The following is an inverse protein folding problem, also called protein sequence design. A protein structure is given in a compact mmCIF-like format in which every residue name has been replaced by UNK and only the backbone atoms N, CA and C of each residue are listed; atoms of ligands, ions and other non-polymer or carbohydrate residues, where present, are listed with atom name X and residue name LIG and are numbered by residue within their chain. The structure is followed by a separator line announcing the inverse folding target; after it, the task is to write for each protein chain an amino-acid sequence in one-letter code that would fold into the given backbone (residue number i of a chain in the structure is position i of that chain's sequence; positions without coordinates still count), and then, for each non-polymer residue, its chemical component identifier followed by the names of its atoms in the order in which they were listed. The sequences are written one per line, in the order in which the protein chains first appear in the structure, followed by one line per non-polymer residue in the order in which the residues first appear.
data_IF_748792069392
#
_entry.id   IF_748792069392
#
_cell.length_a   1.000
_cell.length_b   1.000
_cell.length_c   1.000
_cell.angle_alpha   90.00
_cell.angle_beta   90.00
_cell.angle_gamma   90.00
#
_symmetry.space_group_name_H-M   'P 1'
#
loop_
_entity.id
_entity.type
_entity.pdbx_description
1 polymer ?
#
# COMPACT_ATOMS: atom_id res chain seq x y z
N UNK A 1 -8.63 2.95 -19.64
CA UNK A 1 -7.00 3.58 -19.26
C UNK A 1 -6.34 2.96 -19.71
N UNK A 2 -5.14 2.72 -18.19
CA UNK A 2 -4.06 1.61 -18.68
C UNK A 2 -4.07 0.36 -19.29
N UNK A 3 -4.87 -0.46 -18.79
CA UNK A 3 -5.18 -1.76 -19.27
C UNK A 3 -5.46 -2.03 -20.85
N UNK A 4 -5.97 -0.46 -21.09
CA UNK A 4 -6.54 -0.60 -22.67
C UNK A 4 -5.50 -0.19 -23.91
N UNK A 5 -4.74 0.48 -23.36
CA UNK A 5 -3.20 1.32 -24.05
C UNK A 5 -2.36 -0.30 -23.69
N UNK A 6 -2.44 -0.93 -23.25
CA UNK A 6 -1.53 -1.99 -22.82
C UNK A 6 -1.60 -3.37 -23.27
N UNK A 7 -0.86 -3.82 -24.22
CA UNK A 7 -1.01 -5.17 -25.22
C UNK A 7 0.22 -6.62 -23.53
N UNK A 8 0.03 -7.37 -23.81
CA UNK A 8 0.69 -8.62 -23.47
C UNK A 8 2.32 -8.37 -23.34
N UNK A 9 2.65 -7.62 -24.25
CA UNK A 9 4.43 -7.03 -24.15
C UNK A 9 4.67 -5.74 -23.56
N UNK A 10 4.04 -5.05 -23.14
CA UNK A 10 4.46 -3.80 -22.50
C UNK A 10 3.52 -3.66 -21.32
N UNK A 11 2.45 -4.12 -20.62
CA UNK A 11 1.19 -4.84 -19.61
C UNK A 11 2.59 -4.25 -18.01
N UNK A 12 3.39 -5.50 -18.07
CA UNK A 12 4.79 -5.59 -17.10
C UNK A 12 5.46 -4.11 -16.47
N UNK A 13 5.94 -3.44 -17.72
CA UNK A 13 6.64 -2.13 -18.24
C UNK A 13 5.66 -1.34 -17.55
N UNK A 14 4.50 -0.70 -17.88
CA UNK A 14 3.46 -0.04 -17.29
C UNK A 14 2.90 0.04 -16.50
N UNK A 15 2.70 -1.26 -15.53
CA UNK A 15 2.33 -1.62 -14.47
C UNK A 15 3.21 -1.01 -13.21
N UNK A 16 4.63 -1.27 -13.87
CA UNK A 16 5.53 -0.66 -13.34
C UNK A 16 5.71 0.76 -12.98
N UNK A 17 5.49 1.29 -14.42
CA UNK A 17 5.51 2.84 -13.53
C UNK A 17 4.70 3.05 -12.71
N UNK A 18 3.43 2.71 -12.83
CA UNK A 18 1.87 2.95 -11.40
C UNK A 18 2.79 2.98 -10.16
N UNK A 19 3.53 1.84 -9.69
CA UNK A 19 4.13 1.11 -8.39
C UNK A 19 5.33 2.34 -8.54
N UNK A 20 6.16 2.55 -9.25
CA UNK A 20 7.26 4.35 -9.13
C UNK A 20 6.32 4.79 -8.90
N UNK A 21 5.46 5.70 -9.64
CA UNK A 21 4.42 7.41 -8.89
C UNK A 21 3.94 6.94 -7.33
N UNK A 22 3.59 5.72 -7.22
CA UNK A 22 3.07 5.87 -6.31
C UNK A 22 4.26 5.91 -5.08
N UNK A 23 5.17 4.84 -4.92
CA UNK A 23 6.11 5.25 -4.31
C UNK A 23 7.18 6.37 -4.65
N UNK A 24 7.23 7.13 -5.41
CA UNK A 24 7.97 8.75 -5.41
C UNK A 24 7.31 9.58 -4.43
N UNK A 25 5.61 9.19 -4.46
CA UNK A 25 4.62 9.99 -3.71
C UNK A 25 4.91 9.42 -2.16
N UNK A 26 4.87 8.91 -1.83
CA UNK A 26 5.73 8.23 -0.55
C UNK A 26 6.74 9.01 -0.07
N UNK A 27 7.42 9.04 -0.70
CA UNK A 27 8.46 9.93 -0.42
C UNK A 27 8.77 11.01 -0.26
N UNK A 28 8.24 12.02 -1.61
CA UNK A 28 8.19 13.29 -1.48
C UNK A 28 7.01 14.03 -0.79
N UNK A 29 6.10 13.42 -0.67
CA UNK A 29 5.17 13.82 0.53
C UNK A 29 5.55 13.99 1.94
N UNK A 30 5.67 13.11 2.63
CA UNK A 30 5.88 13.62 4.13
C UNK A 30 6.92 14.33 3.84
N UNK A 31 7.94 14.50 2.89
CA UNK A 31 9.26 15.22 3.39
C UNK A 31 8.63 16.53 2.51
N UNK A 32 8.24 17.08 1.83
CA UNK A 32 7.40 18.40 1.31
C UNK A 32 5.96 18.76 2.54
N UNK A 33 5.26 17.84 3.26
CA UNK A 33 4.97 18.45 3.89
C UNK A 33 5.41 18.51 5.59
N UNK A 34 6.28 18.00 5.85
CA UNK A 34 6.96 17.60 7.03
C UNK A 34 8.08 19.40 7.15
N UNK A 35 8.84 19.52 5.86
CA UNK A 35 9.39 20.78 5.35
C UNK A 35 8.82 22.09 5.32
N UNK A 36 7.98 22.23 4.97
CA UNK A 36 7.10 23.24 4.37
C UNK A 36 5.81 23.24 5.93
N UNK A 37 5.88 22.57 6.36
CA UNK A 37 5.15 22.93 7.59
C UNK A 37 5.65 23.86 8.79
N UNK A 38 4.94 24.91 9.12
CA UNK A 38 5.61 26.26 10.15
C UNK A 38 6.58 26.99 9.47
N UNK A 39 5.65 27.74 7.86
CA UNK A 39 6.75 28.39 6.83
C UNK A 39 7.48 29.65 8.19
N UNK A 40 7.09 30.09 8.79
CA UNK A 40 6.85 31.44 9.57
C UNK A 40 8.32 30.84 10.26
N UNK A 41 8.88 29.53 11.24
CA UNK A 41 9.95 29.36 11.43
C UNK A 41 10.82 28.84 10.48
N UNK A 42 10.52 27.90 10.20
CA UNK A 42 11.38 27.40 9.02
C UNK A 42 12.16 28.12 7.64
N UNK A 43 11.14 29.33 7.33
CA UNK A 43 11.84 30.68 6.93
C UNK A 43 11.63 31.81 7.10
N UNK A 44 12.26 32.05 8.06
CA UNK A 44 11.85 34.02 8.78
C UNK A 44 11.46 34.67 7.77
N UNK A 45 12.88 34.78 6.90
CA UNK A 45 13.07 35.58 5.77
C UNK A 45 12.11 35.97 4.92
N UNK A 46 11.18 35.18 4.53
CA UNK A 46 9.91 35.14 3.09
C UNK A 46 8.91 34.99 3.89
N UNK A 47 8.45 34.36 5.00
CA UNK A 47 6.81 34.02 5.62
C UNK A 47 6.76 34.02 7.22
N UNK A 48 7.93 35.60 7.88
CA UNK A 48 7.62 35.87 9.23
C UNK A 48 6.47 36.92 9.07
N UNK A 49 5.52 36.69 8.70
CA UNK A 49 4.57 37.56 9.24
C UNK A 49 2.65 36.97 9.66
N UNK A 50 2.31 37.32 10.67
CA UNK A 50 0.81 36.70 11.85
C UNK A 50 0.21 35.54 11.09
N UNK A 51 0.03 35.83 9.14
CA UNK A 51 -0.95 35.10 8.99
C UNK A 51 -0.49 33.85 8.87
N UNK A 52 1.30 33.57 8.86
CA UNK A 52 1.70 32.11 8.69
C UNK A 52 1.96 31.55 9.75
N UNK A 53 1.69 32.31 10.71
CA UNK A 53 2.28 31.80 12.29
C UNK A 53 0.65 31.18 12.59
N UNK A 54 -0.39 31.75 12.42
CA UNK A 54 -1.72 31.31 12.39
C UNK A 54 -2.23 30.08 11.50
N UNK A 55 -1.75 30.22 10.06
CA UNK A 55 -1.94 28.90 9.80
C UNK A 55 -0.65 28.13 9.36
N UNK A 56 -0.14 27.34 9.82
CA UNK A 56 0.89 27.12 9.68
C UNK A 56 1.01 25.95 8.36
N UNK A 57 0.12 24.75 8.48
CA UNK A 57 -0.19 23.86 7.11
C UNK A 57 -0.98 24.89 6.05
N UNK A 58 -1.07 25.80 6.21
CA UNK A 58 -1.66 26.13 4.41
C UNK A 58 -0.93 26.02 3.53
N UNK A 59 1.00 25.93 3.94
CA UNK A 59 1.81 26.08 2.42
C UNK A 59 1.80 24.69 1.64
N UNK A 60 2.37 23.92 2.94
CA UNK A 60 2.14 22.22 1.64
C UNK A 60 1.00 22.32 1.64
N UNK A 61 0.35 22.55 2.01
CA UNK A 61 -1.57 22.25 1.33
C UNK A 61 -1.22 22.93 0.05
N UNK A 62 -0.88 24.16 -0.42
CA UNK A 62 -0.91 25.09 -1.66
C UNK A 62 -0.15 24.48 -2.54
N UNK A 63 1.00 24.12 -2.25
CA UNK A 63 2.01 23.18 -2.92
C UNK A 63 1.71 21.77 -3.28
N UNK A 64 0.78 21.42 -2.75
CA UNK A 64 0.00 19.60 -3.02
C UNK A 64 -0.70 19.73 -4.04
N UNK A 65 -2.12 21.44 -3.67
CA UNK A 65 -2.76 22.15 -4.39
C UNK A 65 -2.19 22.51 -6.07
N UNK A 66 -0.96 22.82 -5.96
CA UNK A 66 -0.37 23.42 -7.19
C UNK A 66 0.28 22.12 -8.45
N UNK A 67 0.97 20.94 -7.50
CA UNK A 67 1.24 20.12 -8.11
C UNK A 67 0.15 18.85 -8.51
N UNK A 68 -1.06 18.71 -7.97
CA UNK A 68 -2.02 18.26 -9.06
C UNK A 68 -2.47 19.10 -9.74
N UNK A 69 -2.99 20.39 -9.79
CA UNK A 69 -3.41 21.14 -11.13
C UNK A 69 -2.34 20.84 -12.02
N UNK A 70 -0.56 20.69 -11.97
CA UNK A 70 -0.17 20.66 -12.69
C UNK A 70 -0.53 19.81 -13.39
N UNK A 71 -0.22 18.40 -12.74
CA UNK A 71 -0.75 17.22 -13.11
C UNK A 71 -1.80 16.97 -14.17
N UNK A 72 -2.90 17.98 -13.69
CA UNK A 72 -4.34 17.56 -14.22
C UNK A 72 -4.00 18.01 -15.50
N UNK A 73 -3.99 19.50 -15.92
CA UNK A 73 -3.49 20.38 -16.58
C UNK A 73 -2.15 19.66 -17.92
N UNK A 74 -1.63 18.70 -17.35
CA UNK A 74 -0.63 18.11 -18.37
C UNK A 74 -1.75 16.78 -18.86
N UNK A 75 -2.38 16.20 -17.88
CA UNK A 75 -3.36 14.96 -18.29
C UNK A 75 -4.16 15.59 -19.53
N UNK A 76 -4.99 17.04 -19.24
CA UNK A 76 -5.88 17.83 -19.81
C UNK A 76 -5.63 17.79 -21.65
N UNK A 77 -4.69 18.42 -21.38
CA UNK A 77 -3.57 18.44 -22.68
C UNK A 77 -3.31 17.41 -23.36
N UNK A 78 -2.64 16.46 -22.86
CA UNK A 78 -1.64 15.65 -23.66
C UNK A 78 -2.07 14.00 -23.46
N UNK A 79 -3.63 13.76 -22.79
CA UNK A 79 -4.20 12.74 -22.98
C UNK A 79 -5.29 12.69 -23.90
N UNK A 80 -4.66 12.06 -25.25
CA UNK A 80 -5.59 11.46 -26.43
C UNK A 80 -6.67 10.93 -25.93
N UNK A 81 -8.06 10.51 -26.21
CA UNK A 81 -8.96 9.73 -26.23
C UNK A 81 -8.55 8.62 -26.41
N UNK A 82 -8.13 7.49 -25.68
CA UNK A 82 -7.42 6.35 -26.29
C UNK A 82 -9.00 5.29 -27.01
N UNK A 83 -10.20 5.65 -26.85
CA UNK A 83 -11.03 4.55 -27.32
C UNK A 83 -10.77 4.98 -28.89
N UNK A 84 -10.57 4.06 -29.76
CA UNK A 84 -10.74 3.45 -31.52
C UNK A 84 -11.96 3.66 -31.28
N UNK A 85 -12.83 4.34 -31.49
CA UNK A 85 -14.12 4.08 -32.49
C UNK A 85 -14.01 3.24 -33.66
N UNK A 86 -14.25 1.85 -34.15
CA UNK A 86 -13.87 1.76 -35.44
C UNK A 86 -15.04 1.99 -36.56
N UNK A 87 -14.65 2.84 -37.26
CA UNK A 87 -15.99 4.20 -38.12
C UNK A 87 -16.71 2.61 -39.31
N UNK A 88 -15.54 2.13 -39.45
CA UNK A 88 -16.28 0.78 -40.80
C UNK A 88 -17.07 -0.63 -39.91
N UNK A 89 -17.12 -0.85 -38.76
CA UNK A 89 -17.67 -1.84 -38.48
C UNK A 89 -19.37 -1.55 -38.97
N UNK A 90 -19.87 -3.06 -38.74
CA UNK A 90 -21.77 -2.24 -38.63
C UNK A 90 -21.99 -1.68 -37.63
N UNK A 91 -22.57 -0.42 -37.51
CA UNK A 91 -23.68 0.15 -36.83
C UNK A 91 -23.97 -0.66 -35.68
N UNK A 92 -23.55 -1.31 -34.81
CA UNK A 92 -23.90 -1.96 -33.25
C UNK A 92 -24.12 -0.59 -32.31
N UNK A 93 -25.19 -0.92 -32.42
CA UNK A 93 -25.81 0.84 -30.85
C UNK A 93 -25.01 0.07 -29.82
N UNK A 94 -24.13 0.76 -29.65
CA UNK A 94 -23.17 0.60 -28.15
C UNK A 94 -24.25 1.30 -27.61
N UNK A 95 -25.16 1.01 -26.41
CA UNK A 95 -25.43 1.78 -25.31
C UNK A 95 -24.34 1.65 -24.20
N UNK A 96 -24.64 2.12 -23.52
CA UNK A 96 -23.57 2.09 -22.11
C UNK A 96 -24.04 0.49 -21.34
N UNK A 97 -24.69 0.21 -21.91
CA UNK A 97 -25.38 -1.56 -21.36
C UNK A 97 -24.29 -2.67 -22.49
N UNK A 98 -23.50 -2.61 -23.21
CA UNK A 98 -22.67 -2.99 -24.34
C UNK A 98 -21.09 -3.31 -23.58
N UNK A 99 -21.50 -4.12 -23.08
CA UNK A 99 -19.80 -4.93 -22.40
C UNK A 99 -18.68 -4.67 -23.00
N UNK A 100 -17.83 -3.95 -23.09
CA UNK A 100 -16.71 -3.37 -23.45
C UNK A 100 -15.15 -4.31 -23.77
N UNK A 101 -16.11 -6.04 -23.31
CA UNK A 101 -14.85 -7.03 -24.07
C UNK A 101 -15.45 -7.23 -25.31
N UNK A 102 -15.04 -7.79 -26.67
CA UNK A 102 -16.09 -8.56 -27.26
C UNK A 102 -16.56 -9.96 -26.43
N UNK A 103 -17.76 -10.27 -26.81
CA UNK A 103 -18.43 -11.38 -26.60
C UNK A 103 -17.38 -12.76 -27.25
N UNK A 104 -16.49 -13.03 -26.43
CA UNK A 104 -16.41 -14.37 -26.73
C UNK A 104 -17.63 -15.11 -26.51
N UNK A 105 -17.93 -15.87 -27.79
CA UNK A 105 -19.59 -16.72 -27.33
C UNK A 105 -18.72 -18.03 -26.85
N UNK A 106 -19.46 -17.46 -25.31
CA UNK A 106 -18.92 -18.64 -24.38
C UNK A 106 -20.20 -19.05 -23.68
N UNK A 107 -20.64 -20.40 -24.40
CA UNK A 107 -21.65 -20.80 -23.87
C UNK A 107 -21.05 -21.59 -22.33
N UNK A 108 -20.15 -21.27 -22.01
CA UNK A 108 -19.64 -22.15 -20.80
C UNK A 108 -19.86 -20.98 -19.62
N UNK A 109 -20.75 -22.19 -18.66
CA UNK A 109 -21.29 -21.06 -17.38
C UNK A 109 -19.89 -20.71 -16.55
N UNK A 110 -21.04 -18.82 -16.63
CA UNK A 110 -20.13 -18.19 -16.22
C UNK A 110 -19.50 -18.24 -14.34
N UNK A 111 -18.33 -18.47 -14.23
CA UNK A 111 -17.70 -19.22 -12.98
C UNK A 111 -18.50 -17.60 -11.92
N UNK A 112 -18.73 -17.88 -10.79
CA UNK A 112 -19.05 -16.51 -9.61
C UNK A 112 -17.79 -16.09 -9.35
N UNK A 113 -18.15 -14.62 -9.71
CA UNK A 113 -17.49 -13.91 -9.41
C UNK A 113 -16.89 -13.53 -7.86
N UNK A 114 -17.47 -14.12 -6.86
CA UNK A 114 -17.33 -14.35 -5.56
C UNK A 114 -17.54 -15.66 -4.97
N UNK A 115 -16.07 -16.30 -5.15
CA UNK A 115 -16.10 -17.32 -4.59
C UNK A 115 -15.72 -17.63 -3.69
N UNK A 116 -16.10 -18.55 -2.50
CA UNK A 116 -15.27 -18.35 -0.87
C UNK A 116 -13.84 -17.94 -0.78
N UNK A 117 -13.38 -18.56 -1.43
CA UNK A 117 -11.94 -18.08 -2.07
C UNK A 117 -11.60 -16.88 -2.25
N UNK A 118 -12.03 -16.16 -2.67
CA UNK A 118 -12.30 -15.26 -2.87
C UNK A 118 -12.33 -14.31 -1.88
N UNK A 119 -13.73 -14.35 -1.34
CA UNK A 119 -14.27 -13.60 -0.26
C UNK A 119 -13.21 -13.85 0.71
N UNK A 120 -12.74 -14.88 1.24
CA UNK A 120 -11.28 -15.12 1.77
C UNK A 120 -10.53 -14.28 1.56
N UNK A 121 -10.07 -13.96 0.55
CA UNK A 121 -8.75 -13.14 -0.09
C UNK A 121 -8.92 -11.92 0.48
N UNK A 122 -9.90 -11.81 -0.28
CA UNK A 122 -10.88 -10.16 -0.03
C UNK A 122 -10.85 -9.40 1.69
N UNK A 123 -11.08 -10.34 2.18
CA UNK A 123 -11.23 -9.86 3.77
C UNK A 123 -9.88 -9.90 4.47
N UNK A 124 -8.97 -11.09 4.28
CA UNK A 124 -7.82 -10.76 4.14
C UNK A 124 -7.11 -9.39 3.77
N UNK A 125 -7.23 -9.15 2.36
CA UNK A 125 -6.60 -7.65 2.20
C UNK A 125 -7.67 -6.45 2.83
N UNK A 126 -8.91 -6.57 2.96
CA UNK A 126 -9.08 -5.56 3.89
C UNK A 126 -9.01 -5.25 5.78
N UNK A 127 -8.78 -6.60 6.22
CA UNK A 127 -8.08 -6.46 7.56
C UNK A 127 -6.67 -6.38 7.63
N UNK A 128 -5.89 -6.26 6.39
CA UNK A 128 -4.85 -5.69 6.76
C UNK A 128 -4.52 -4.16 6.00
N UNK A 129 -5.18 -3.70 5.39
CA UNK A 129 -5.63 -2.15 5.34
C UNK A 129 -6.21 -1.53 6.53
N UNK A 130 -6.85 -2.21 7.16
CA UNK A 130 -7.25 -1.80 8.48
C UNK A 130 -6.08 -1.63 9.75
N UNK A 131 -5.22 -2.77 9.64
CA UNK A 131 -4.11 -2.78 10.27
C UNK A 131 -3.27 -1.33 9.80
N UNK A 132 -3.19 -1.28 8.24
CA UNK A 132 -2.10 -0.55 8.01
C UNK A 132 -2.35 0.68 8.73
N UNK A 133 -3.63 1.17 8.20
CA UNK A 133 -4.40 2.70 8.80
C UNK A 133 -4.22 3.00 9.84
N UNK A 134 -4.66 2.05 10.86
CA UNK A 134 -4.40 2.13 12.31
C UNK A 134 -3.39 2.40 12.58
N UNK A 135 -1.92 1.50 12.20
CA UNK A 135 -0.63 2.22 12.59
C UNK A 135 0.09 3.38 11.80
N UNK A 136 -0.37 3.93 10.38
CA UNK A 136 -0.30 5.52 9.55
C UNK A 136 -0.72 6.40 10.45
N UNK A 137 -2.20 6.41 10.95
CA UNK A 137 -2.44 7.40 12.35
C UNK A 137 -1.47 7.42 13.65
N UNK A 138 -1.50 6.28 13.93
CA UNK A 138 -1.12 5.88 15.25
C UNK A 138 0.41 6.68 15.49
N UNK A 139 1.36 6.15 14.31
CA UNK A 139 2.44 6.88 14.61
C UNK A 139 2.84 8.00 14.57
N UNK A 140 2.35 9.08 13.37
CA UNK A 140 2.63 10.39 14.12
C UNK A 140 1.98 11.01 15.46
N UNK A 141 1.00 10.69 15.88
CA UNK A 141 0.11 10.80 17.02
C UNK A 141 1.16 10.05 18.14
N UNK A 142 2.15 9.13 18.08
CA UNK A 142 3.11 9.15 19.17
C UNK A 142 4.33 9.77 19.05
N UNK A 143 4.69 10.04 17.58
CA UNK A 143 6.03 10.66 17.52
C UNK A 143 6.00 12.34 17.69
N UNK A 144 4.39 13.02 17.86
CA UNK A 144 4.69 14.43 18.17
C UNK A 144 4.23 14.47 19.45
N UNK A 145 3.87 13.39 19.63
CA UNK A 145 2.78 13.30 21.46
C UNK A 145 4.54 13.68 22.51
N UNK A 146 4.38 14.28 23.71
CA UNK A 146 5.16 15.10 24.27
C UNK A 146 6.51 13.57 25.20
N UNK A 147 7.49 13.49 25.41
CA UNK A 147 8.14 12.65 26.15
C UNK A 147 7.43 12.44 27.24
N UNK A 148 7.10 13.00 28.13
CA UNK A 148 6.58 12.77 29.70
C UNK A 148 5.45 11.81 29.53
N UNK A 149 4.55 12.22 28.44
CA UNK A 149 2.92 11.40 27.92
C UNK A 149 3.04 9.95 27.51
N UNK A 150 4.16 9.56 26.49
CA UNK A 150 4.92 8.08 25.98
C UNK A 150 5.09 8.45 24.30
N UNK A 151 5.12 10.14 24.04
CA UNK A 151 6.28 10.11 22.81
C UNK A 151 7.04 10.31 22.51
N UNK A 152 7.67 10.97 21.79
CA UNK A 152 8.82 11.69 21.19
C UNK A 152 8.92 13.52 21.21
N UNK A 153 7.80 13.61 21.35
CA UNK A 153 8.11 15.49 21.02
C UNK A 153 8.39 15.55 19.90
N UNK A 154 8.65 14.82 18.93
CA UNK A 154 9.20 14.90 17.35
C UNK A 154 8.27 16.23 16.76
N UNK A 155 9.18 17.21 16.14
CA UNK A 155 7.98 18.23 15.33
C UNK A 155 7.54 17.60 14.01
N UNK A 156 6.86 18.19 13.30
CA UNK A 156 6.32 17.79 11.64
C UNK A 156 7.39 17.63 10.61
N UNK A 157 8.55 18.37 10.63
CA UNK A 157 9.87 17.98 9.84
C UNK A 157 10.46 16.73 10.54
N UNK A 158 10.68 16.17 11.77
CA UNK A 158 11.45 14.73 12.33
C UNK A 158 10.32 14.29 11.33
N UNK A 159 8.58 14.21 11.93
CA UNK A 159 8.18 13.20 11.47
C UNK A 159 8.08 13.46 10.03
N UNK A 160 8.50 13.85 9.19
CA UNK A 160 8.38 13.87 7.38
C UNK A 160 9.43 13.68 7.01
N UNK A 161 10.74 13.32 7.86
CA UNK A 161 11.69 12.83 7.49
C UNK A 161 11.84 11.25 7.62
N UNK A 162 11.33 10.93 8.67
CA UNK A 162 11.31 9.49 9.28
C UNK A 162 10.38 9.15 8.20
N UNK A 163 8.96 9.70 7.75
CA UNK A 163 8.25 8.49 6.89
C UNK A 163 9.06 8.53 5.29
N UNK A 164 9.90 9.58 5.29
CA UNK A 164 10.31 9.75 3.63
C UNK A 164 11.80 8.55 3.61
N UNK A 165 12.20 8.22 4.89
CA UNK A 165 13.23 7.30 5.04
C UNK A 165 12.51 5.96 4.49
N UNK A 166 11.44 5.84 5.46
CA UNK A 166 10.77 4.53 4.73
C UNK A 166 9.98 4.42 3.63
N UNK A 167 9.85 5.74 2.64
CA UNK A 167 9.26 5.48 1.67
C UNK A 167 10.56 4.94 0.33
N UNK A 168 11.54 5.09 0.89
CA UNK A 168 12.72 5.06 0.10
C UNK A 168 13.01 2.94 0.20
N UNK A 169 13.04 3.13 1.44
CA UNK A 169 13.16 1.66 1.91
C UNK A 169 11.93 0.64 1.48
N UNK A 170 10.80 1.45 0.96
CA UNK A 170 9.44 0.65 0.69
C UNK A 170 9.90 0.04 -0.74
N UNK A 171 10.09 1.58 -1.76
CA UNK A 171 10.69 1.40 -2.92
C UNK A 171 11.84 0.01 -3.60
N UNK A 172 13.13 0.21 -2.20
CA UNK A 172 13.96 -0.54 -2.61
C UNK A 172 13.54 -2.30 -2.05
N UNK A 173 13.10 -2.48 -1.12
CA UNK A 173 12.19 -3.81 -0.78
C UNK A 173 11.23 -4.52 -1.66
N UNK A 174 10.49 -3.78 -2.41
CA UNK A 174 9.39 -4.48 -2.93
C UNK A 174 9.83 -3.81 -4.82
N UNK A 175 10.71 -3.60 -4.60
CA UNK A 175 11.45 -3.49 -6.08
C UNK A 175 12.39 -4.77 -6.62
N UNK A 176 13.81 -4.91 -5.47
CA UNK A 176 14.93 -5.54 -4.95
C UNK A 176 14.47 -7.08 -4.68
N UNK A 177 13.85 -6.84 -3.30
CA UNK A 177 14.04 -8.07 -2.29
C UNK A 177 12.78 -8.73 -2.47
N UNK A 178 11.52 -8.17 -2.66
CA UNK A 178 10.06 -8.74 -3.00
C UNK A 178 9.84 -10.06 -4.03
N UNK A 179 10.61 -9.38 -5.00
CA UNK A 179 10.42 -10.47 -6.19
C UNK A 179 11.18 -11.64 -6.27
N UNK A 180 11.92 -11.37 -5.25
CA UNK A 180 13.21 -12.76 -5.44
C UNK A 180 12.68 -13.63 -4.12
N UNK A 181 11.70 -12.84 -2.86
CA UNK A 181 11.31 -13.80 -1.82
C UNK A 181 10.43 -14.77 -2.31
N UNK A 182 9.50 -13.43 -3.36
CA UNK A 182 8.04 -14.48 -3.75
C UNK A 182 8.34 -15.43 -4.81
N UNK A 183 9.44 -15.46 -5.76
CA UNK A 183 9.75 -16.63 -6.46
C UNK A 183 10.25 -17.69 -5.62
N UNK A 184 11.25 -17.41 -4.62
CA UNK A 184 11.65 -18.85 -3.54
C UNK A 184 10.53 -19.21 -2.67
N UNK A 185 9.82 -18.38 -2.14
CA UNK A 185 8.50 -18.93 -1.15
C UNK A 185 7.21 -19.30 -1.80
N UNK A 186 6.86 -18.32 -2.83
CA UNK A 186 5.56 -18.22 -3.19
C UNK A 186 4.68 -16.85 -2.11
N UNK A 187 3.52 -16.50 -2.59
CA UNK A 187 2.85 -15.37 -2.06
C UNK A 187 2.22 -16.00 -0.33
N UNK A 188 1.22 -17.03 -0.39
CA UNK A 188 0.85 -17.40 0.62
C UNK A 188 2.01 -17.81 2.13
N UNK A 189 2.81 -18.74 1.41
CA UNK A 189 4.22 -18.51 2.65
C UNK A 189 4.42 -17.12 3.45
N UNK A 190 4.55 -16.40 2.39
CA UNK A 190 5.24 -15.12 2.46
C UNK A 190 4.37 -13.64 3.49
N UNK A 191 2.91 -14.29 3.60
CA UNK A 191 2.09 -13.70 3.78
C UNK A 191 1.82 -13.53 5.07
N UNK A 192 1.57 -14.87 5.23
CA UNK A 192 2.12 -16.23 7.00
C UNK A 192 3.53 -15.42 7.40
N UNK A 193 4.06 -15.88 7.06
CA UNK A 193 5.60 -15.37 7.52
C UNK A 193 5.56 -13.42 7.62
N UNK A 194 5.12 -12.94 7.14
CA UNK A 194 5.14 -11.46 7.45
C UNK A 194 4.06 -11.32 8.31
N UNK A 195 2.98 -11.52 8.18
CA UNK A 195 2.39 -11.44 9.71
C UNK A 195 2.80 -10.86 10.92
N UNK A 196 3.41 -12.91 11.08
CA UNK A 196 3.86 -13.13 12.09
C UNK A 196 5.44 -11.98 12.60
N UNK A 197 6.02 -11.88 11.59
CA UNK A 197 7.10 -10.91 11.62
C UNK A 197 6.87 -9.11 11.95
N UNK A 198 5.58 -8.64 11.88
CA UNK A 198 4.56 -7.40 12.18
C UNK A 198 4.56 -7.67 13.78
N UNK A 199 5.14 -8.98 14.21
CA UNK A 199 4.40 -8.75 15.53
C UNK A 199 6.01 -8.04 16.47
N UNK A 200 6.90 -8.19 16.35
CA UNK A 200 8.00 -7.93 17.29
C UNK A 200 8.23 -6.38 16.48
N UNK A 201 7.60 -5.98 15.59
CA UNK A 201 7.91 -4.38 15.23
C UNK A 201 6.83 -3.65 16.50
N UNK A 202 5.59 -4.14 16.06
CA UNK A 202 4.19 -3.27 17.39
C UNK A 202 4.70 -3.52 18.22
N UNK A 203 5.48 -4.65 19.18
CA UNK A 203 6.01 -4.68 20.18
C UNK A 203 6.86 -3.24 21.00
N UNK A 204 8.24 -3.45 20.00
CA UNK A 204 9.32 -2.57 20.09
C UNK A 204 9.20 -0.91 20.06
N UNK A 205 8.33 -0.45 19.09
CA UNK A 205 8.08 1.06 19.00
C UNK A 205 7.76 1.51 20.16
N UNK A 206 7.14 1.46 20.78
CA UNK A 206 6.54 1.93 21.94
C UNK A 206 7.69 1.90 23.06
N UNK A 207 8.82 1.24 23.12
CA UNK A 207 9.57 1.30 23.82
C UNK A 207 10.70 2.07 23.45
N UNK A 208 10.93 2.65 22.43
CA UNK A 208 11.76 3.52 21.53
C UNK A 208 10.99 4.64 22.58
N UNK A 209 10.23 5.18 23.39
CA UNK A 209 9.99 6.52 23.95
C UNK A 209 10.72 5.99 25.79
N UNK A 210 11.26 4.70 26.07
CA UNK A 210 11.71 4.19 27.29
C UNK A 210 13.11 5.12 27.21
N UNK A 211 13.77 4.67 26.01
CA UNK A 211 14.68 4.78 25.46
C UNK A 211 15.11 6.29 25.44
N UNK A 212 14.32 7.04 24.52
CA UNK A 212 14.51 8.62 24.85
C UNK A 212 14.39 9.11 25.98
N UNK A 213 13.73 8.63 27.18
CA UNK A 213 13.46 8.97 28.47
C UNK A 213 14.62 8.35 29.31
N UNK A 214 15.52 7.31 29.03
CA UNK A 214 16.89 7.35 29.59
C UNK A 214 18.05 8.15 29.35
N UNK A 215 18.12 8.66 28.01
CA UNK A 215 18.79 9.96 27.57
C UNK A 215 18.63 11.14 27.76
N UNK A 216 17.20 11.58 28.26
CA UNK A 216 16.88 12.80 28.46
C UNK A 216 16.35 13.58 26.87
N UNK A 217 16.15 12.74 25.72
CA UNK A 217 16.05 13.03 24.33
C UNK A 217 15.43 13.55 24.01
N UNK A 218 14.94 15.36 23.94
CA UNK A 218 13.60 15.38 23.93
C UNK A 218 13.51 15.76 22.23
N UNK A 219 12.50 15.60 21.97
CA UNK A 219 12.85 16.03 20.05
C UNK A 219 13.30 15.21 19.05
N UNK A 220 13.71 13.78 19.86
CA UNK A 220 14.75 13.22 19.10
C UNK A 220 16.45 13.68 19.05
N UNK A 221 16.74 14.99 19.96
CA UNK A 221 18.18 15.27 19.99
C UNK A 221 18.25 15.37 21.54
N UNK A 222 19.67 15.70 21.48
CA UNK A 222 20.61 15.64 23.05
C UNK A 222 20.48 16.90 23.36
N UNK A 223 20.84 16.73 24.92
CA UNK A 223 20.23 18.54 25.88
C UNK A 223 21.14 19.33 25.02
N UNK A 224 22.85 19.64 24.44
CA UNK A 224 23.10 20.03 23.42
C UNK A 224 22.60 20.37 22.37
N UNK A 225 21.35 19.75 22.11
CA UNK A 225 20.26 20.30 20.58
C UNK A 225 20.95 19.15 19.44
N UNK A 226 21.92 18.25 19.37
CA UNK A 226 22.39 17.34 18.69
C UNK A 226 21.23 16.15 18.45
N UNK A 227 21.53 15.76 17.36
CA UNK A 227 20.70 14.55 16.93
C UNK A 227 21.18 13.28 17.60
N UNK A 228 20.05 12.70 18.74
CA UNK A 228 19.90 11.62 19.22
C UNK A 228 20.07 10.18 18.35
N UNK A 229 21.48 9.96 17.88
CA UNK A 229 21.42 8.92 16.90
C UNK A 229 20.59 7.61 17.57
N UNK A 230 21.13 7.26 19.15
CA UNK A 230 20.65 6.01 19.46
C UNK A 230 19.03 6.00 19.49
N UNK A 231 18.10 6.90 20.10
CA UNK A 231 16.58 6.98 19.64
C UNK A 231 16.48 6.99 17.90
N UNK A 232 17.07 7.65 17.45
CA UNK A 232 17.34 7.51 15.72
C UNK A 232 16.92 6.50 15.01
N UNK A 233 18.20 5.53 15.81
CA UNK A 233 18.38 4.42 15.43
C UNK A 233 17.74 3.55 15.59
N UNK A 234 17.20 3.19 16.74
CA UNK A 234 15.99 2.39 17.77
C UNK A 234 15.00 2.47 16.71
N UNK A 235 14.44 3.87 16.38
CA UNK A 235 12.87 4.14 16.17
C UNK A 235 13.34 3.90 14.57
N UNK A 236 14.49 3.91 13.40
CA UNK A 236 14.75 3.79 12.47
C UNK A 236 14.49 2.22 12.05
N UNK A 237 15.34 1.52 13.21
CA UNK A 237 15.40 0.01 13.28
C UNK A 237 13.84 -0.43 13.35
N UNK A 238 13.37 -0.54 14.11
CA UNK A 238 12.07 -0.76 14.48
C UNK A 238 10.88 -0.26 13.33
N UNK A 239 10.98 0.65 12.98
CA UNK A 239 10.49 1.15 11.47
C UNK A 239 10.01 0.49 10.79
N UNK A 240 11.99 0.32 10.13
CA UNK A 240 12.69 -0.34 8.84
C UNK A 240 12.45 -1.55 8.95
N UNK A 241 12.30 -2.91 10.13
CA UNK A 241 11.58 -3.93 10.46
C UNK A 241 10.30 -4.24 10.30
N UNK A 242 9.37 -3.47 10.17
CA UNK A 242 7.87 -2.92 10.25
C UNK A 242 7.60 -3.07 8.77
N UNK A 243 8.55 -2.00 8.30
CA UNK A 243 8.16 -1.27 6.55
C UNK A 243 8.51 -2.54 5.55
N UNK A 244 9.55 -3.38 6.25
CA UNK A 244 9.77 -4.22 5.13
C UNK A 244 8.62 -5.91 5.77
N UNK A 245 8.13 -6.48 6.73
CA UNK A 245 7.15 -7.29 6.77
C UNK A 245 5.56 -6.30 6.19
N UNK A 246 5.61 -5.18 6.21
CA UNK A 246 4.53 -4.35 5.77
C UNK A 246 4.32 -4.76 4.10
N UNK A 247 5.35 -4.32 3.41
CA UNK A 247 5.54 -4.18 1.93
C UNK A 247 5.13 -6.02 1.81
N UNK A 248 6.17 -6.98 2.20
CA UNK A 248 6.27 -8.23 1.93
C UNK A 248 4.55 -8.94 2.06
N UNK A 249 3.80 -8.27 2.90
CA UNK A 249 2.47 -8.89 3.52
C UNK A 249 1.81 -7.92 2.65
N UNK A 250 1.48 -6.74 2.30
CA UNK A 250 0.60 -5.97 1.27
C UNK A 250 1.03 -6.56 -0.37
N UNK A 251 2.19 -6.82 -0.76
CA UNK A 251 2.08 -7.55 -1.95
C UNK A 251 1.78 -8.84 -1.95
N UNK A 252 2.06 -9.79 -0.87
CA UNK A 252 1.52 -11.12 -1.03
C UNK A 252 -0.11 -10.94 -1.28
N UNK A 253 -0.91 -10.66 -0.17
CA UNK A 253 -1.95 -10.49 -0.37
C UNK A 253 -2.95 -9.92 -1.58
N UNK A 254 -2.03 -8.86 -2.02
CA UNK A 254 -2.46 -8.57 -3.24
C UNK A 254 -2.40 -9.90 -4.31
N UNK A 255 -1.53 -10.55 -4.72
CA UNK A 255 -1.25 -11.56 -5.24
C UNK A 255 -2.45 -12.68 -5.13
N UNK A 256 -2.92 -12.82 -3.62
CA UNK A 256 -3.76 -13.69 -3.36
C UNK A 256 -4.81 -13.42 -3.68
N UNK A 257 -5.36 -12.24 -4.05
CA UNK A 257 -6.47 -11.83 -4.24
C UNK A 257 -6.79 -12.31 -5.72
N UNK A 258 -5.55 -11.74 -6.47
CA UNK A 258 -5.33 -12.02 -8.03
C UNK A 258 -5.66 -13.39 -8.27
N UNK A 259 -4.87 -14.25 -7.52
CA UNK A 259 -4.80 -15.98 -7.89
C UNK A 259 -5.94 -16.60 -7.15
N UNK A 260 -6.79 -15.60 -7.08
CA UNK A 260 -8.43 -16.49 -6.17
C UNK A 260 -9.15 -16.60 -7.66
N UNK A 261 -8.67 -15.65 -8.47
CA UNK A 261 -10.15 -15.56 -9.35
C UNK A 261 -9.15 -16.69 -10.48
N UNK A 262 -10.33 -17.29 -11.44
CA UNK A 262 -10.25 -18.19 -11.84
C UNK A 262 -10.63 -18.24 -13.19
N UNK A 263 -11.22 -17.06 -13.50
CA UNK A 263 -12.39 -16.18 -14.84
C UNK A 263 -11.30 -14.90 -15.08
N UNK A 264 -11.02 -14.39 -16.40
CA UNK A 264 -10.55 -12.82 -16.33
C UNK A 264 -11.58 -12.42 -16.41
N UNK A 265 -12.60 -12.45 -16.28
CA UNK A 265 -14.12 -11.45 -16.57
C UNK A 265 -14.18 -10.98 -15.45
N UNK A 266 -13.94 -11.54 -14.14
CA UNK A 266 -14.17 -11.03 -12.87
C UNK A 266 -13.31 -10.92 -11.99
N UNK A 267 -11.46 -10.76 -12.66
CA UNK A 267 -10.70 -10.15 -12.28
C UNK A 267 -10.74 -8.63 -11.79
N UNK A 268 -11.60 -7.76 -12.65
CA UNK A 268 -11.98 -6.24 -12.13
C UNK A 268 -12.92 -6.16 -11.27
N UNK A 269 -14.08 -6.80 -11.34
CA UNK A 269 -14.75 -6.79 -10.40
C UNK A 269 -14.22 -7.09 -9.00
N UNK A 270 -13.36 -7.91 -8.54
CA UNK A 270 -12.88 -8.54 -7.20
C UNK A 270 -12.12 -7.63 -6.88
N UNK A 271 -11.01 -7.24 -7.83
CA UNK A 271 -10.45 -5.66 -7.75
C UNK A 271 -10.84 -4.74 -7.14
N UNK A 272 -12.01 -4.42 -8.15
CA UNK A 272 -12.77 -3.08 -7.39
C UNK A 272 -13.58 -3.57 -6.07
N UNK A 273 -14.23 -4.93 -5.57
CA UNK A 273 -14.52 -4.84 -4.53
C UNK A 273 -13.51 -4.93 -3.66
N UNK A 274 -12.24 -5.37 -3.34
CA UNK A 274 -11.43 -5.45 -2.48
C UNK A 274 -10.79 -4.03 -2.48
N UNK A 275 -10.89 -2.88 -3.68
CA UNK A 275 -10.69 -1.75 -3.07
C UNK A 275 -11.52 -1.48 -2.45
N UNK A 276 -12.77 -1.14 -2.80
CA UNK A 276 -14.13 -0.67 -1.88
C UNK A 276 -14.18 -0.91 -0.32
N UNK A 277 -13.85 -2.66 -0.22
CA UNK A 277 -13.75 -2.53 1.23
C UNK A 277 -12.67 -1.91 1.45
N UNK A 278 -11.01 -2.05 1.68
CA UNK A 278 -9.92 -1.67 1.43
C UNK A 278 -10.17 0.32 1.86
N UNK A 279 -10.89 0.75 1.15
CA UNK A 279 -11.21 2.10 1.35
C UNK A 279 -12.01 2.21 2.79
N UNK A 280 -13.14 1.10 2.67
CA UNK A 280 -14.24 1.50 3.72
C UNK A 280 -13.65 1.07 5.39
N UNK A 281 -12.87 0.01 5.77
CA UNK A 281 -11.94 0.19 6.33
C UNK A 281 -11.02 1.19 6.87
N UNK A 282 -10.55 1.89 5.98
CA UNK A 282 -8.90 3.39 5.71
C UNK A 282 -10.25 4.44 6.25
N UNK A 283 -11.20 4.49 5.79
CA UNK A 283 -12.33 5.70 6.02
C UNK A 283 -12.33 5.91 8.04
N UNK A 284 -12.96 4.27 8.48
CA UNK A 284 -12.97 4.31 10.17
C UNK A 284 -11.59 4.41 10.91
N UNK A 285 -11.14 3.42 10.36
CA UNK A 285 -9.22 3.10 11.04
C UNK A 285 -8.92 4.50 11.42
N UNK A 286 -8.59 5.96 11.23
CA UNK A 286 -8.05 6.72 11.71
C UNK A 286 -8.94 7.34 12.91
N UNK A 287 -10.17 7.57 13.10
CA UNK A 287 -11.24 7.78 13.51
C UNK A 287 -10.98 6.65 15.04
N UNK A 288 -11.22 5.77 14.92
CA UNK A 288 -10.57 4.67 16.02
C UNK A 288 -8.81 4.84 16.63
N UNK A 289 -8.31 4.78 16.15
CA UNK A 289 -6.74 4.61 16.03
C UNK A 289 -6.95 6.14 17.25
N UNK A 290 -6.94 6.84 16.63
CA UNK A 290 -6.96 8.75 17.21
C UNK A 290 -7.89 8.42 18.42
N UNK A 291 -8.85 7.71 18.49
CA UNK A 291 -10.09 7.85 20.23
C UNK A 291 -8.86 6.90 20.70
N UNK A 292 -8.80 5.65 20.11
CA UNK A 292 -8.50 4.81 21.00
C UNK A 292 -7.05 5.15 22.13
N UNK A 293 -5.90 5.55 20.90
CA UNK A 293 -4.78 6.45 21.20
C UNK A 293 -5.24 7.65 22.45
N UNK A 294 -6.22 8.46 22.20
CA UNK A 294 -6.49 9.56 22.92
C UNK A 294 -6.79 9.17 24.75
N UNK A 295 -7.80 8.05 24.49
CA UNK A 295 -8.86 7.45 25.81
C UNK A 295 -7.54 7.02 26.55
N UNK A 296 -6.23 6.10 26.26
CA UNK A 296 -5.54 5.55 26.52
C UNK A 296 -4.22 6.85 27.22
N UNK A 297 -4.24 7.73 26.57
CA UNK A 297 -3.17 8.82 27.50
C UNK A 297 -4.34 9.50 28.44
N UNK A 298 -5.42 9.37 28.67
CA UNK A 298 -6.21 9.99 29.77
C UNK A 298 -6.49 8.73 30.56
N UNK A 299 -6.28 7.50 30.17
CA UNK A 299 -6.51 6.20 31.54
C UNK A 299 -5.16 6.03 32.52
N UNK A 300 -6.06 5.58 33.64
CA UNK A 300 -4.98 5.09 34.72
C UNK A 300 -4.11 3.72 34.56
N UNK A 301 -4.29 3.21 32.97
CA UNK A 301 -3.91 1.69 32.50
C UNK A 301 -2.19 2.05 32.96
N UNK A 302 -1.35 0.65 33.42
CA UNK A 302 -0.09 0.79 33.29
C UNK A 302 0.25 0.78 31.75
N UNK A 303 1.50 1.45 31.38
CA UNK A 303 1.91 0.93 30.05
C UNK A 303 0.43 1.67 29.14
N UNK A 304 -0.31 2.62 29.39
CA UNK A 304 -1.24 3.52 28.60
C UNK A 304 -0.99 3.47 27.20
N UNK A 305 0.25 4.13 26.89
CA UNK A 305 0.55 4.67 25.57
C UNK A 305 1.57 3.47 24.46
N UNK A 306 1.30 2.26 25.29
CA UNK A 306 1.18 1.18 24.48
C UNK A 306 0.31 0.34 23.54
N UNK A 307 -0.86 0.72 24.27
CA UNK A 307 -2.58 0.06 23.92
C UNK A 307 -2.27 -0.22 22.75
N UNK A 308 -2.58 1.10 21.79
CA UNK A 308 -2.95 0.93 20.44
C UNK A 308 -1.46 -0.09 19.86
N UNK A 309 -0.51 -0.39 20.12
CA UNK A 309 0.23 -1.28 19.67
C UNK A 309 0.43 -2.41 20.08
N UNK A 310 -0.51 -2.97 21.38
CA UNK A 310 -0.95 -4.45 21.75
C UNK A 310 -2.06 -4.55 20.70
N UNK A 311 -3.06 -3.54 20.79
CA UNK A 311 -4.63 -3.85 19.84
C UNK A 311 -3.70 -4.55 18.25
N UNK A 312 -2.89 -3.58 17.44
CA UNK A 312 -2.29 -4.24 16.31
C UNK A 312 -1.79 -5.61 16.57
N UNK A 313 -0.99 -6.03 17.83
CA UNK A 313 -0.70 -7.05 18.19
C UNK A 313 -1.64 -8.55 17.66
N UNK A 314 -3.04 -7.95 18.40
CA UNK A 314 -4.08 -8.85 18.39
C UNK A 314 -4.75 -8.76 17.18
N UNK A 315 -4.77 -7.51 16.44
CA UNK A 315 -5.38 -7.58 15.33
C UNK A 315 -4.21 -8.75 14.06
N UNK A 316 -3.00 -8.67 14.48
CA UNK A 316 -1.88 -9.35 13.40
C UNK A 316 -2.50 -10.95 13.80
N UNK A 317 -2.39 -11.36 15.20
CA UNK A 317 -2.65 -12.59 15.81
C UNK A 317 -3.91 -13.17 14.84
N UNK A 318 -4.89 -12.44 14.70
CA UNK A 318 -6.49 -12.74 14.39
C UNK A 318 -6.25 -12.66 12.88
N UNK A 319 -5.73 -11.89 12.14
CA UNK A 319 -5.15 -11.97 10.31
C UNK A 319 -4.41 -13.38 10.31
N UNK A 320 -3.39 -13.83 11.14
CA UNK A 320 -2.81 -14.41 11.58
C UNK A 320 -3.74 -16.23 10.80
N UNK A 321 -4.44 -16.24 11.87
CA UNK A 321 -5.82 -17.12 11.84
C UNK A 321 -6.18 -16.80 10.93
N UNK A 322 -6.88 -16.11 10.26
CA UNK A 322 -6.98 -15.86 9.08
C UNK A 322 -6.62 -16.36 8.22
N UNK A 323 -5.43 -15.91 7.55
CA UNK A 323 -4.58 -16.32 6.60
C UNK A 323 -4.40 -17.92 7.19
N UNK A 324 -4.58 -18.44 7.66
CA UNK A 324 -4.83 -20.41 7.64
C UNK A 324 -6.00 -20.67 6.83
N UNK A 325 -6.77 -20.03 6.19
CA UNK A 325 -8.21 -20.43 5.48
C UNK A 325 -7.99 -20.17 4.35
N UNK A 326 -7.08 -18.86 4.32
CA UNK A 326 -6.28 -18.52 3.03
C UNK A 326 -5.32 -20.11 1.96
N UNK A 327 -6.07 -19.85 1.00
CA UNK A 327 -5.41 -20.57 -0.26
C UNK A 327 -5.09 -19.71 -1.19
N UNK A 328 -3.53 -20.24 -1.63
CA UNK A 328 -3.19 -19.87 -2.81
C UNK A 328 -3.86 -20.66 -4.31
N UNK A 329 -4.79 -19.69 -4.93
CA UNK A 329 -5.20 -20.49 -5.82
C UNK A 329 -4.15 -20.69 -7.20
N UNK A 330 -5.06 -21.19 -8.27
CA UNK A 330 -4.66 -21.38 -9.51
C UNK A 330 -4.11 -20.46 -10.19
N UNK A 331 -5.09 -19.19 -10.21
CA UNK A 331 -5.47 -17.95 -10.90
C UNK A 331 -5.69 -18.25 -12.31
N UNK A 332 -5.35 -17.49 -13.24
CA UNK A 332 -5.66 -17.65 -14.57
C UNK A 332 -5.07 -18.79 -15.64
N UNK A 333 -4.15 -19.08 -15.15
CA UNK A 333 -3.66 -20.84 -15.32
C UNK A 333 -4.40 -21.98 -15.14
N UNK A 334 -5.75 -21.76 -14.47
CA UNK A 334 -6.33 -22.77 -14.57
C UNK A 334 -7.47 -22.70 -15.66
N UNK A 335 -7.66 -21.00 -16.37
CA UNK A 335 -8.15 -20.82 -17.48
C UNK A 335 -7.73 -21.39 -18.86
N UNK A 336 -6.25 -21.27 -18.79
CA UNK A 336 -5.54 -21.84 -19.93
C UNK A 336 -5.56 -23.08 -20.20
N UNK A 337 -5.32 -23.77 -18.66
CA UNK A 337 -5.43 -25.26 -19.18
C UNK A 337 -6.89 -25.60 -19.67
N UNK A 338 -8.11 -25.22 -19.17
CA UNK A 338 -9.31 -25.80 -19.52
C UNK A 338 -9.73 -25.46 -21.07
N UNK A 339 -8.67 -24.44 -21.94
CA UNK A 339 -9.30 -23.72 -22.94
C UNK A 339 -7.98 -24.43 -23.76
N UNK A 340 -7.37 -24.92 -23.70
CA UNK A 340 -6.68 -26.23 -25.17
C UNK A 340 -6.94 -27.22 -24.34
N UNK A 341 -7.55 -28.20 -25.19
CA UNK A 341 -7.61 -29.53 -25.46
C UNK A 341 -6.66 -30.18 -25.92
N UNK A 342 -6.09 -31.05 -25.13
CA UNK A 342 -4.79 -31.90 -25.84
C UNK A 342 -5.05 -32.68 -26.90
N UNK A 343 -5.77 -32.83 -27.70
CA UNK A 343 -6.18 -32.93 -28.64
C UNK A 343 -6.22 -32.75 -29.92
N UNK A 344 -5.14 -31.47 -30.70
CA UNK A 344 -4.75 -31.09 -31.60
C UNK A 344 -3.40 -31.24 -31.82
N UNK A 345 -2.37 -32.45 -30.84
CA UNK A 345 -0.94 -32.81 -31.67
C UNK A 345 -1.03 -34.30 -31.91
N UNK A 346 -1.70 -34.48 -33.03
CA UNK A 346 -1.80 -35.45 -34.11
C UNK A 346 0.06 -35.11 -34.61
N UNK A 347 0.63 -36.33 -34.38
CA UNK A 347 2.00 -36.25 -35.20
C UNK A 347 1.56 -36.35 -36.64
N UNK A 348 1.39 -34.97 -37.33
CA UNK A 348 1.85 -35.78 -38.88
C UNK A 348 3.59 -35.46 -39.02
N UNK A 349 4.08 -36.83 -39.44
CA UNK A 349 5.28 -36.64 -39.61
C UNK A 349 5.46 -35.87 -40.80
N UNK A 350 6.51 -34.65 -40.67
CA UNK A 350 6.94 -33.95 -42.02
C UNK A 350 8.44 -34.63 -42.11
N UNK A 351 7.99 -36.12 -42.95
CA UNK A 351 9.15 -36.59 -43.77
C UNK A 351 9.08 -35.60 -45.04
N UNK A 352 10.56 -35.15 -45.14
CA UNK A 352 10.78 -33.95 -46.24
C UNK A 352 11.85 -35.65 -47.18
N UNK A 353 11.66 -35.63 -48.08
CA UNK A 353 12.36 -36.52 -48.67
C UNK A 353 12.80 -35.82 -49.78
N UNK A 354 14.08 -36.04 -50.04
CA UNK A 354 15.09 -35.08 -50.51
C UNK A 354 15.37 -35.86 -52.09
N UNK A 355 14.56 -36.13 -53.06
CA UNK A 355 15.27 -36.32 -54.17
C UNK A 355 15.01 -35.11 -55.17
N UNK A 356 16.12 -34.96 -56.20
CA UNK A 356 17.89 -35.90 -56.65
C UNK A 356 18.12 -35.06 -58.18
#
# INVERSE_FOLDING_TARGET
MLGEVTDNSNRGRAFSLLGLSMGIGSICGPMVGGLLSQPALTFPSWFDTPFWREYPFLLPCLVSAAVSTIGFTIGYFNLKETLIRNKNGPEVCDNENSPLLPHANRSNARRPALTRLTLLSLYAFASWAFQQIIFDETYPLYASTSLGRGGLGFQSKDIGVSLSMLGILTLFIQIFIYPRLERKYGALYLYRAALLGLIPAFVAVPFVNAIAKARGSERGRTEDGQIDWLVWGALMSCLGWRIFFNVVSFTSVTILVNNSVTDPANLGTVNGVGQCAAAGVRTIGPALAGAIWSWSLSSSLPLKHHLVYHILVVLVLVQFVEALFVIDGKGLSAFETESVPESSFSDSECSIEIEG
#
